data_IF_538084513510
#
_entry.id   IF_538084513510
#
_cell.length_a   1.000
_cell.length_b   1.000
_cell.length_c   1.000
_cell.angle_alpha   90.00
_cell.angle_beta   90.00
_cell.angle_gamma   90.00
#
_symmetry.space_group_name_H-M   'P 1'
#
loop_
_entity.id
_entity.type
_entity.pdbx_description
1 polymer ?
#
# COMPACT_ATOMS: atom_id res chain seq x y z
N UNK A 1 35.28 105.29 -4.92
CA UNK A 1 34.44 104.32 -5.44
C UNK A 1 34.20 103.36 -4.56
N UNK A 2 35.10 102.06 -4.14
CA UNK A 2 35.27 101.12 -3.73
C UNK A 2 33.65 101.05 -2.56
N UNK A 3 33.41 102.03 -2.02
CA UNK A 3 32.66 101.50 -0.90
C UNK A 3 31.03 100.96 -1.65
N UNK A 4 31.00 101.77 -2.60
CA UNK A 4 29.94 101.66 -3.87
C UNK A 4 30.09 100.39 -4.27
N UNK A 5 31.08 100.19 -4.85
CA UNK A 5 30.81 98.61 -5.09
C UNK A 5 30.75 97.57 -4.11
N UNK A 6 31.03 97.76 -2.90
CA UNK A 6 31.12 96.59 -1.90
C UNK A 6 29.54 96.85 -1.69
N UNK A 7 28.57 97.95 -1.37
CA UNK A 7 27.60 97.90 -1.22
C UNK A 7 26.51 97.38 -2.28
N UNK A 8 26.45 97.34 -3.67
CA UNK A 8 26.27 96.94 -4.08
C UNK A 8 26.66 95.43 -4.73
N UNK A 9 27.75 94.78 -3.94
CA UNK A 9 27.81 93.52 -4.17
C UNK A 9 26.93 92.45 -3.14
N UNK A 10 27.07 93.03 -1.66
CA UNK A 10 26.91 92.88 -0.69
C UNK A 10 24.97 93.08 -1.04
N UNK A 11 24.73 93.94 -1.85
CA UNK A 11 22.72 94.09 -1.77
C UNK A 11 22.25 92.88 -2.94
N UNK A 12 23.21 92.31 -3.90
CA UNK A 12 23.47 91.53 -5.10
C UNK A 12 23.04 90.55 -3.91
N UNK A 13 24.10 89.84 -3.57
CA UNK A 13 23.75 88.97 -2.27
C UNK A 13 22.75 88.81 -1.65
N UNK A 14 22.15 89.79 -0.83
CA UNK A 14 21.44 89.46 -0.06
C UNK A 14 19.85 89.22 -0.82
N UNK A 15 19.98 89.79 -2.26
CA UNK A 15 18.80 90.02 -2.58
C UNK A 15 18.31 88.64 -3.49
N UNK A 16 18.85 88.37 -3.80
CA UNK A 16 19.33 87.27 -4.88
C UNK A 16 19.80 85.77 -4.37
N UNK A 17 20.93 85.63 -3.55
CA UNK A 17 21.37 84.02 -3.06
C UNK A 17 20.57 84.23 -2.29
N UNK A 18 19.99 84.76 -0.93
CA UNK A 18 18.91 84.64 0.13
C UNK A 18 17.78 83.78 -0.42
N UNK A 19 17.01 84.76 -1.09
CA UNK A 19 15.86 83.89 -1.28
C UNK A 19 15.87 82.50 -2.04
N UNK A 20 16.79 82.06 -2.89
CA UNK A 20 17.31 81.04 -3.66
C UNK A 20 18.18 79.95 -2.72
N UNK A 21 18.56 80.41 -1.54
CA UNK A 21 19.58 79.23 -1.03
C UNK A 21 18.27 79.05 0.09
N UNK A 22 16.98 79.89 0.15
CA UNK A 22 16.15 79.73 1.57
C UNK A 22 15.38 78.61 0.71
N UNK A 23 14.53 78.65 -0.47
CA UNK A 23 14.31 77.57 -1.38
C UNK A 23 15.08 76.32 -1.56
N UNK A 24 16.21 76.53 -2.21
CA UNK A 24 16.98 75.39 -2.06
C UNK A 24 16.70 74.43 -0.84
N UNK A 25 17.13 75.06 0.32
CA UNK A 25 17.23 74.65 1.57
C UNK A 25 15.79 73.87 2.00
N UNK A 26 14.71 74.14 1.73
CA UNK A 26 12.94 74.03 2.17
C UNK A 26 13.09 72.98 1.33
N UNK A 27 13.30 72.81 -0.24
CA UNK A 27 13.52 71.53 -0.72
C UNK A 27 13.90 70.89 -0.53
N UNK A 28 15.07 71.04 -0.16
CA UNK A 28 16.07 69.80 0.55
C UNK A 28 15.55 69.47 1.93
N UNK A 29 15.10 70.00 3.03
CA UNK A 29 14.50 69.82 4.18
C UNK A 29 13.52 68.75 3.88
N UNK A 30 12.11 69.26 2.95
CA UNK A 30 11.13 68.24 2.06
C UNK A 30 11.73 67.17 1.90
N UNK A 31 12.22 67.22 0.88
CA UNK A 31 13.07 66.23 0.41
C UNK A 31 13.47 65.08 1.07
N UNK A 32 14.19 65.75 2.22
CA UNK A 32 14.98 64.76 3.14
C UNK A 32 13.81 64.16 4.38
N UNK A 33 12.67 65.14 4.64
CA UNK A 33 11.41 64.32 5.35
C UNK A 33 10.73 63.36 4.63
N UNK A 34 10.58 63.33 3.40
CA UNK A 34 9.81 62.41 2.69
C UNK A 34 10.23 61.31 2.80
N UNK A 35 12.05 61.29 2.95
CA UNK A 35 12.86 59.94 2.59
C UNK A 35 12.55 59.61 4.19
N UNK A 36 12.58 60.14 4.85
CA UNK A 36 12.50 59.41 6.27
C UNK A 36 10.93 59.25 6.65
N UNK A 37 10.09 59.41 6.14
CA UNK A 37 8.68 59.05 6.10
C UNK A 37 8.52 57.86 5.58
N UNK A 38 8.91 57.78 4.28
CA UNK A 38 8.71 56.66 3.49
C UNK A 38 9.89 55.69 3.92
N UNK A 39 10.78 55.53 4.25
CA UNK A 39 11.56 54.87 5.30
C UNK A 39 10.95 54.21 6.54
N UNK A 40 10.39 54.98 7.08
CA UNK A 40 9.45 54.36 8.01
C UNK A 40 8.14 53.53 8.06
N UNK A 41 7.72 54.04 6.96
CA UNK A 41 7.02 52.58 6.59
C UNK A 41 7.25 51.74 5.85
N UNK A 42 8.70 51.67 4.90
CA UNK A 42 8.99 50.22 4.92
C UNK A 42 9.64 49.81 6.23
N UNK A 43 9.98 50.20 7.47
CA UNK A 43 10.83 49.70 8.23
C UNK A 43 9.33 48.98 8.96
N UNK A 44 8.53 49.52 9.00
CA UNK A 44 6.80 48.72 9.48
C UNK A 44 6.52 47.72 9.04
N UNK A 45 6.90 47.57 7.45
CA UNK A 45 6.33 46.71 6.88
C UNK A 45 7.29 45.49 6.85
N UNK A 46 8.40 45.70 7.05
CA UNK A 46 9.22 44.56 7.26
C UNK A 46 9.02 44.37 8.84
N UNK A 47 8.33 44.85 9.58
CA UNK A 47 8.55 44.42 10.81
C UNK A 47 7.28 43.58 11.10
N UNK A 48 5.96 43.68 10.36
CA UNK A 48 5.19 43.21 10.32
C UNK A 48 4.94 41.98 9.78
N UNK A 49 5.70 41.74 8.56
CA UNK A 49 6.18 40.78 8.19
C UNK A 49 6.58 39.94 8.68
N UNK A 50 7.87 39.71 9.45
CA UNK A 50 8.54 38.82 10.29
C UNK A 50 7.74 38.23 11.80
N UNK A 51 6.29 39.22 12.02
CA UNK A 51 5.66 38.79 13.06
C UNK A 51 4.75 37.10 12.65
N UNK A 52 4.28 37.47 11.42
CA UNK A 52 3.22 36.43 10.69
C UNK A 52 4.17 35.25 10.06
N UNK A 53 5.54 35.56 10.43
CA UNK A 53 6.79 34.07 9.97
C UNK A 53 7.01 33.45 11.49
N UNK A 54 6.00 34.04 12.13
CA UNK A 54 7.09 33.11 13.80
C UNK A 54 5.75 32.03 14.10
N UNK A 55 4.34 32.42 13.73
CA UNK A 55 3.54 31.54 14.53
C UNK A 55 3.26 29.93 13.70
N UNK A 56 4.24 29.32 12.86
CA UNK A 56 3.71 28.13 11.91
C UNK A 56 4.58 27.63 11.90
N UNK A 57 4.44 27.05 13.27
CA UNK A 57 5.01 25.66 14.28
C UNK A 57 4.29 24.17 13.24
N UNK A 58 4.93 23.59 12.19
CA UNK A 58 4.34 22.63 11.77
C UNK A 58 4.39 21.52 12.57
N UNK A 59 3.46 20.79 13.06
CA UNK A 59 3.49 19.85 14.35
C UNK A 59 3.76 18.48 13.00
N UNK A 60 4.44 18.30 13.73
CA UNK A 60 5.33 16.44 13.11
C UNK A 60 4.12 15.49 13.11
N UNK A 61 4.08 15.08 11.80
CA UNK A 61 3.33 13.42 11.75
C UNK A 61 3.48 12.27 13.05
N UNK A 62 2.73 11.99 13.94
CA UNK A 62 3.21 10.70 14.46
C UNK A 62 3.96 9.34 14.00
N UNK A 63 4.68 8.98 14.53
CA UNK A 63 5.35 7.90 14.17
C UNK A 63 4.53 6.49 14.01
N UNK A 64 4.95 5.91 12.65
CA UNK A 64 3.82 5.04 12.13
C UNK A 64 4.56 3.49 13.46
N UNK A 65 3.21 3.09 13.87
CA UNK A 65 3.52 2.04 14.74
C UNK A 65 3.39 0.91 14.30
N UNK A 66 4.25 0.25 14.17
CA UNK A 66 3.93 -1.17 13.45
C UNK A 66 2.60 -2.03 14.23
N UNK A 67 2.18 -2.95 13.68
CA UNK A 67 0.90 -4.11 13.90
C UNK A 67 1.75 -5.27 13.36
N UNK A 68 2.04 -5.82 14.66
CA UNK A 68 2.45 -7.34 14.63
C UNK A 68 1.27 -8.32 13.11
N UNK A 69 2.10 -8.16 12.17
CA UNK A 69 1.49 -9.15 11.45
C UNK A 69 1.02 -10.37 11.63
N UNK A 70 -0.45 -10.45 10.86
CA UNK A 70 -1.22 -11.19 11.20
C UNK A 70 -1.51 -12.71 10.19
N UNK A 71 -1.80 -14.07 10.90
CA UNK A 71 -2.19 -15.11 9.98
C UNK A 71 -3.29 -14.73 9.07
N UNK A 72 -3.67 -14.51 7.95
CA UNK A 72 -4.91 -14.11 6.96
C UNK A 72 -5.82 -15.76 7.08
N UNK A 73 -6.62 -15.16 8.02
CA UNK A 73 -7.95 -16.29 8.67
C UNK A 73 -8.21 -16.86 7.25
N UNK A 74 -9.30 -15.78 6.25
CA UNK A 74 -9.47 -16.15 5.44
C UNK A 74 -8.31 -17.03 4.38
N UNK A 75 -7.54 -16.50 4.18
CA UNK A 75 -6.28 -17.80 3.28
C UNK A 75 -6.44 -18.91 3.76
N UNK A 76 -6.40 -19.32 4.80
CA UNK A 76 -5.90 -20.26 5.64
C UNK A 76 -7.34 -21.13 5.27
N UNK A 77 -8.68 -21.10 5.14
CA UNK A 77 -9.97 -21.43 4.89
C UNK A 77 -10.68 -21.19 3.59
N UNK A 78 -9.63 -20.49 2.67
CA UNK A 78 -9.55 -21.16 1.27
C UNK A 78 -9.08 -22.20 0.87
N UNK A 79 -8.23 -22.07 1.26
CA UNK A 79 -7.37 -23.20 1.24
C UNK A 79 -7.48 -24.68 1.50
N UNK A 80 -8.56 -24.84 3.04
CA UNK A 80 -9.46 -25.95 3.01
C UNK A 80 -10.56 -26.49 2.00
N UNK A 81 -11.06 -25.66 1.22
CA UNK A 81 -12.05 -25.37 0.58
C UNK A 81 -12.18 -26.35 -0.13
N UNK A 82 -12.78 -27.72 -0.66
CA UNK A 82 -12.56 -28.38 -1.41
C UNK A 82 -13.51 -28.07 -3.12
N UNK A 83 -13.36 -29.49 -3.92
CA UNK A 83 -13.94 -29.24 -5.26
C UNK A 83 -15.42 -28.81 -5.37
N UNK A 84 -15.30 -28.34 -6.13
CA UNK A 84 -16.97 -28.34 -6.82
C UNK A 84 -17.64 -28.23 -8.04
N UNK A 85 -18.51 -27.95 -8.38
CA UNK A 85 -18.94 -28.17 -9.63
C UNK A 85 -18.66 -29.52 -10.44
N UNK A 86 -18.66 -30.71 -9.75
CA UNK A 86 -18.52 -32.08 -10.57
C UNK A 86 -19.30 -32.34 -11.99
N UNK A 87 -18.49 -32.45 -13.09
CA UNK A 87 -19.17 -32.84 -14.06
C UNK A 87 -18.42 -33.71 -14.72
N UNK A 88 -19.05 -34.69 -15.38
CA UNK A 88 -18.21 -35.80 -16.31
C UNK A 88 -18.06 -35.95 -17.74
N UNK A 89 -16.78 -35.95 -18.56
CA UNK A 89 -16.97 -35.81 -19.42
C UNK A 89 -16.21 -36.71 -20.14
N UNK A 90 -17.25 -37.90 -21.50
CA UNK A 90 -16.91 -38.56 -21.92
C UNK A 90 -15.84 -38.80 -23.07
N UNK A 91 -14.99 -39.11 -22.85
CA UNK A 91 -13.65 -39.52 -23.80
C UNK A 91 -13.97 -40.17 -25.52
N UNK A 92 -15.26 -40.44 -25.83
CA UNK A 92 -15.79 -40.98 -26.85
C UNK A 92 -17.57 -40.10 -27.33
N UNK A 93 -17.49 -39.37 -28.19
CA UNK A 93 -19.15 -38.65 -28.58
C UNK A 93 -19.53 -39.59 -28.96
N UNK A 94 -19.55 -41.17 -29.50
CA UNK A 94 -20.30 -42.12 -29.91
C UNK A 94 -19.66 -43.35 -29.11
N UNK A 95 -20.08 -44.63 -28.71
CA UNK A 95 -19.69 -45.90 -28.00
C UNK A 95 -20.00 -47.32 -29.11
N UNK A 96 -19.10 -47.11 -30.35
CA UNK A 96 -19.19 -47.66 -30.98
C UNK A 96 -19.00 -49.40 -31.72
N UNK A 97 -18.12 -49.78 -30.21
CA UNK A 97 -18.10 -51.43 -30.46
C UNK A 97 -18.40 -51.21 -29.14
N UNK A 98 -18.18 -52.84 -28.61
CA UNK A 98 -18.04 -53.63 -26.85
C UNK A 98 -16.91 -52.79 -26.35
N UNK A 99 -17.07 -52.94 -25.37
CA UNK A 99 -15.80 -51.91 -24.36
C UNK A 99 -15.33 -52.85 -23.99
N UNK A 100 -13.45 -53.24 -24.22
CA UNK A 100 -12.81 -54.21 -23.83
C UNK A 100 -12.61 -53.76 -22.04
N UNK A 101 -12.52 -55.05 -21.65
CA UNK A 101 -12.36 -54.72 -19.99
C UNK A 101 -11.63 -54.22 -19.70
N UNK A 102 -11.58 -53.09 -18.85
CA UNK A 102 -10.60 -52.10 -18.16
C UNK A 102 -10.77 -50.72 -19.25
N UNK A 103 -11.37 -50.70 -20.09
CA UNK A 103 -11.24 -49.34 -21.10
C UNK A 103 -12.39 -48.13 -20.44
N UNK A 104 -11.50 -47.51 -20.26
CA UNK A 104 -12.03 -46.10 -19.65
C UNK A 104 -12.62 -45.48 -20.44
N UNK A 105 -14.05 -44.76 -19.84
CA UNK A 105 -15.07 -44.26 -21.11
C UNK A 105 -14.54 -42.94 -21.22
N UNK A 106 -14.68 -41.96 -19.93
CA UNK A 106 -14.42 -40.92 -19.45
C UNK A 106 -13.91 -40.47 -17.91
N UNK A 107 -13.52 -39.40 -17.90
CA UNK A 107 -13.49 -38.62 -16.25
C UNK A 107 -14.23 -37.81 -15.88
N UNK A 108 -14.58 -38.04 -14.46
CA UNK A 108 -15.00 -36.37 -13.72
C UNK A 108 -13.66 -35.58 -14.11
N UNK A 109 -13.93 -33.99 -13.87
CA UNK A 109 -13.43 -32.98 -13.74
C UNK A 109 -14.27 -32.36 -12.74
N UNK A 110 -13.79 -31.23 -11.70
CA UNK A 110 -14.12 -30.15 -11.12
C UNK A 110 -13.37 -28.77 -10.46
N UNK A 111 -14.26 -27.99 -10.21
CA UNK A 111 -13.20 -26.72 -9.99
C UNK A 111 -12.58 -26.67 -8.88
N UNK A 112 -11.70 -25.58 -9.23
CA UNK A 112 -10.62 -25.54 -7.72
C UNK A 112 -10.82 -24.25 -7.13
N UNK A 113 -11.95 -24.55 -6.02
CA UNK A 113 -12.10 -22.72 -5.40
C UNK A 113 -11.02 -22.63 -4.39
N UNK A 114 -9.50 -22.78 -4.29
CA UNK A 114 -8.52 -22.82 -3.58
C UNK A 114 -7.03 -23.08 -4.65
N UNK A 115 -7.87 -22.65 -5.88
CA UNK A 115 -6.26 -22.15 -6.62
C UNK A 115 -5.32 -22.91 -7.13
N UNK A 116 -5.88 -24.45 -6.85
CA UNK A 116 -4.65 -25.55 -7.67
C UNK A 116 -5.40 -25.81 -8.51
N UNK A 117 -4.39 -26.69 -9.74
CA UNK A 117 -4.52 -26.58 -10.96
C UNK A 117 -5.55 -27.28 -10.95
N UNK A 118 -6.44 -27.59 -12.12
CA UNK A 118 -7.98 -28.17 -12.55
C UNK A 118 -8.14 -29.74 -11.68
N UNK A 119 -8.80 -29.68 -10.60
CA UNK A 119 -9.25 -30.78 -9.92
C UNK A 119 -9.97 -31.82 -10.92
N UNK A 120 -10.33 -33.49 -10.64
CA UNK A 120 -9.95 -34.37 -9.44
C UNK A 120 -8.35 -35.05 -9.83
N UNK A 121 -8.02 -34.71 -8.65
CA UNK A 121 -6.46 -35.15 -8.07
C UNK A 121 -6.65 -36.92 -7.93
N UNK A 122 -8.25 -37.17 -7.69
CA UNK A 122 -8.60 -39.11 -7.31
C UNK A 122 -10.73 -38.33 -7.13
N UNK A 123 -11.06 -39.93 -7.17
CA UNK A 123 -12.77 -39.43 -6.83
C UNK A 123 -13.36 -41.08 -6.27
N UNK A 124 -14.52 -40.51 -5.70
CA UNK A 124 -15.24 -41.89 -5.18
C UNK A 124 -16.49 -41.75 -5.86
N UNK A 125 -17.12 -43.24 -6.27
CA UNK A 125 -18.54 -43.03 -6.60
C UNK A 125 -18.69 -43.42 -4.95
N UNK A 126 -20.38 -43.35 -4.73
CA UNK A 126 -20.95 -42.88 -3.48
C UNK A 126 -22.10 -44.00 -3.70
N UNK A 127 -22.51 -44.25 -5.04
CA UNK A 127 -23.90 -45.03 -5.15
C UNK A 127 -24.72 -44.40 -6.44
N UNK A 128 -26.07 -43.94 -6.69
CA UNK A 128 -26.79 -43.32 -7.43
C UNK A 128 -27.81 -44.38 -8.42
N UNK A 129 -28.54 -43.90 -8.95
CA UNK A 129 -29.45 -45.51 -9.91
C UNK A 129 -28.43 -46.08 -10.86
N UNK A 130 -27.14 -45.68 -11.63
CA UNK A 130 -26.62 -46.15 -12.83
C UNK A 130 -25.51 -46.65 -12.01
N UNK A 131 -25.16 -46.59 -11.00
CA UNK A 131 -23.84 -46.65 -10.40
C UNK A 131 -23.41 -48.55 -10.85
N UNK A 132 -24.29 -49.15 -10.64
CA UNK A 132 -24.36 -50.74 -11.51
C UNK A 132 -23.44 -50.92 -13.10
N UNK A 133 -23.83 -49.71 -13.60
CA UNK A 133 -23.14 -49.15 -14.95
C UNK A 133 -21.79 -49.16 -14.82
N UNK A 134 -21.57 -48.90 -14.23
CA UNK A 134 -19.92 -48.61 -13.64
C UNK A 134 -18.86 -48.91 -12.91
N UNK A 135 -17.67 -49.15 -12.89
CA UNK A 135 -16.49 -49.31 -12.16
C UNK A 135 -15.95 -48.16 -12.19
N UNK A 136 -14.97 -47.88 -10.49
CA UNK A 136 -14.48 -46.55 -10.58
C UNK A 136 -12.55 -47.33 -10.88
N UNK A 137 -12.05 -46.46 -11.71
CA UNK A 137 -10.72 -46.50 -11.93
C UNK A 137 -9.70 -45.59 -10.69
N UNK A 138 -9.58 -46.11 -9.62
CA UNK A 138 -8.75 -45.04 -8.79
C UNK A 138 -7.21 -45.40 -8.96
N UNK A 139 -6.43 -44.16 -9.30
CA UNK A 139 -5.25 -44.38 -9.21
C UNK A 139 -4.72 -44.19 -7.92
N UNK A 140 -3.46 -44.50 -7.77
CA UNK A 140 -3.07 -44.76 -6.43
C UNK A 140 -3.00 -43.79 -5.09
N UNK A 141 -3.12 -43.12 -5.07
CA UNK A 141 -3.60 -42.34 -3.99
C UNK A 141 -4.76 -42.78 -3.01
N UNK A 142 -3.77 -43.37 -1.89
CA UNK A 142 -4.21 -43.88 -0.54
C UNK A 142 -4.36 -45.73 0.24
N UNK A 143 -5.05 -46.61 -0.99
CA UNK A 143 -4.66 -47.58 -0.58
C UNK A 143 -3.74 -48.62 -1.37
N UNK A 144 -3.20 -49.33 -0.81
CA UNK A 144 -2.08 -49.92 -1.87
C UNK A 144 -3.09 -51.69 -1.85
N UNK A 145 -3.54 -51.17 -3.74
CA UNK A 145 -3.95 -52.47 -4.09
C UNK A 145 -3.20 -53.53 -5.02
N UNK A 146 -2.37 -54.62 -4.85
CA UNK A 146 -1.65 -55.05 -5.16
C UNK A 146 -1.55 -55.39 -6.55
N UNK A 147 -2.90 -55.88 -7.35
CA UNK A 147 -3.34 -55.95 -8.79
C UNK A 147 -2.89 -54.75 -9.26
N UNK A 148 -2.06 -53.68 -8.87
CA UNK A 148 -1.39 -52.18 -9.86
C UNK A 148 -0.19 -52.31 -10.55
N UNK A 149 -0.28 -54.03 -11.06
CA UNK A 149 0.92 -54.22 -11.55
C UNK A 149 0.78 -54.74 -12.95
N UNK A 150 0.11 -53.61 -13.79
CA UNK A 150 -0.20 -53.69 -15.07
C UNK A 150 -0.02 -52.45 -15.98
N UNK A 151 1.34 -51.86 -15.93
CA UNK A 151 1.47 -51.02 -17.04
C UNK A 151 2.02 -51.76 -18.30
N UNK A 152 1.40 -51.07 -19.66
CA UNK A 152 1.69 -51.23 -20.80
C UNK A 152 0.49 -52.36 -21.77
N UNK A 153 -1.05 -52.01 -21.49
CA UNK A 153 -1.56 -52.25 -23.35
C UNK A 153 -2.13 -51.17 -23.42
N UNK A 154 -2.17 -49.54 -23.31
CA UNK A 154 -2.26 -48.61 -24.11
C UNK A 154 -1.31 -47.99 -25.32
N UNK A 155 -1.67 -47.44 -25.85
CA UNK A 155 -1.19 -46.66 -26.89
C UNK A 155 -0.73 -45.51 -26.69
N UNK A 156 0.06 -44.78 -27.42
CA UNK A 156 0.44 -43.40 -26.86
C UNK A 156 -0.44 -42.39 -26.87
N UNK A 157 -0.14 -41.52 -26.55
CA UNK A 157 -1.01 -40.16 -27.14
C UNK A 157 -2.50 -40.15 -25.64
N UNK A 158 -2.18 -40.27 -24.44
CA UNK A 158 -2.04 -39.81 -23.31
C UNK A 158 -1.38 -39.71 -21.82
N UNK A 159 -0.57 -39.00 -21.22
CA UNK A 159 0.25 -39.43 -20.33
C UNK A 159 -0.65 -39.21 -18.79
N UNK A 160 -1.69 -38.85 -18.57
CA UNK A 160 -2.33 -38.74 -17.36
C UNK A 160 -3.15 -38.99 -16.84
N UNK A 161 -4.62 -39.63 -17.53
CA UNK A 161 -5.77 -40.39 -17.46
C UNK A 161 -5.56 -41.72 -16.62
N UNK A 162 -4.97 -40.94 -15.24
CA UNK A 162 -5.31 -42.65 -14.35
C UNK A 162 -6.23 -42.80 -13.54
N UNK A 163 -7.79 -41.89 -13.63
CA UNK A 163 -9.01 -41.69 -12.86
C UNK A 163 -9.87 -42.00 -14.07
N UNK A 164 -10.71 -42.74 -13.60
CA UNK A 164 -12.01 -42.77 -14.73
C UNK A 164 -12.92 -43.64 -14.55
N UNK A 165 -14.21 -43.37 -15.23
CA UNK A 165 -15.38 -44.79 -15.24
C UNK A 165 -14.93 -46.10 -16.25
N UNK A 166 -15.08 -47.11 -15.59
CA UNK A 166 -14.62 -48.08 -17.01
C UNK A 166 -16.05 -48.61 -16.89
N UNK A 167 -16.39 -48.94 -18.04
CA UNK A 167 -17.96 -49.61 -18.30
C UNK A 167 -17.97 -50.79 -17.58
N UNK A 168 -19.02 -51.43 -16.52
CA UNK A 168 -19.28 -52.77 -16.40
C UNK A 168 -19.63 -53.79 -17.21
N UNK A 169 -20.03 -54.78 -16.96
CA UNK A 169 -21.04 -55.81 -17.80
C UNK A 169 -22.22 -55.77 -18.42
N UNK A 170 -22.98 -54.99 -17.18
CA UNK A 170 -24.47 -54.48 -17.13
C UNK A 170 -24.08 -53.51 -18.40
N UNK A 171 -23.42 -52.59 -18.58
CA UNK A 171 -23.23 -51.64 -20.03
C UNK A 171 -22.81 -51.75 -21.25
N UNK A 172 -21.76 -53.10 -20.79
CA UNK A 172 -21.55 -53.94 -22.39
C UNK A 172 -22.93 -54.45 -22.83
N UNK A 173 -23.54 -54.95 -22.10
CA UNK A 173 -24.87 -55.89 -22.43
C UNK A 173 -25.82 -54.93 -23.64
N UNK A 174 -25.82 -53.48 -22.63
CA UNK A 174 -26.68 -52.43 -23.50
C UNK A 174 -26.00 -52.19 -24.40
N UNK A 175 -24.39 -52.11 -24.86
CA UNK A 175 -23.64 -51.10 -25.78
C UNK A 175 -24.26 -52.55 -27.16
N UNK A 176 -23.80 -53.82 -26.71
CA UNK A 176 -24.28 -54.92 -27.56
C UNK A 176 -25.26 -54.91 -27.96
N UNK A 177 -26.47 -54.41 -27.59
CA UNK A 177 -27.72 -54.46 -27.77
C UNK A 177 -27.99 -53.36 -28.88
N UNK A 178 -27.22 -52.02 -28.43
CA UNK A 178 -27.99 -50.63 -29.46
C UNK A 178 -26.72 -51.13 -30.70
N UNK A 179 -25.79 -51.33 -30.41
CA UNK A 179 -24.83 -51.96 -31.83
C UNK A 179 -25.94 -52.60 -32.89
N UNK A 180 -26.17 -54.35 -32.58
CA UNK A 180 -26.82 -54.86 -33.42
C UNK A 180 -28.52 -54.28 -33.39
N UNK A 181 -28.47 -53.64 -33.09
CA UNK A 181 -30.10 -52.68 -33.31
C UNK A 181 -29.96 -51.84 -34.90
N UNK A 182 -28.57 -51.33 -34.74
CA UNK A 182 -27.99 -50.72 -35.75
C UNK A 182 -28.49 -49.36 -35.94
N UNK A 183 -29.29 -48.82 -34.63
CA UNK A 183 -29.58 -47.48 -34.56
C UNK A 183 -28.59 -46.63 -33.21
N UNK A 184 -28.23 -45.46 -33.43
CA UNK A 184 -27.79 -44.55 -32.20
C UNK A 184 -28.43 -44.55 -31.15
N UNK A 185 -28.59 -45.45 -30.06
CA UNK A 185 -29.35 -44.81 -29.06
C UNK A 185 -28.64 -44.29 -27.98
N UNK A 186 -29.11 -42.74 -27.58
CA UNK A 186 -28.61 -41.99 -26.38
C UNK A 186 -29.37 -42.74 -24.86
N UNK A 187 -28.54 -42.67 -23.74
CA UNK A 187 -28.93 -42.96 -22.59
C UNK A 187 -28.13 -41.73 -21.70
N UNK A 188 -29.19 -41.40 -20.59
CA UNK A 188 -28.86 -40.62 -19.51
C UNK A 188 -28.51 -41.73 -18.46
N UNK A 189 -27.48 -41.39 -17.87
CA UNK A 189 -27.24 -42.41 -16.05
C UNK A 189 -26.96 -40.98 -15.28
N UNK A 190 -27.28 -41.64 -13.98
CA UNK A 190 -26.98 -40.54 -12.93
C UNK A 190 -26.40 -41.31 -11.25
N UNK A 191 -25.09 -40.78 -11.20
CA UNK A 191 -24.33 -41.53 -10.31
C UNK A 191 -23.86 -40.35 -9.74
N UNK A 192 -23.43 -40.76 -8.20
CA UNK A 192 -23.33 -39.99 -6.71
C UNK A 192 -21.98 -39.86 -6.68
N UNK A 193 -21.48 -39.18 -6.70
CA UNK A 193 -19.59 -38.80 -6.39
C UNK A 193 -19.05 -37.80 -5.33
N UNK A 194 -17.80 -38.31 -4.93
CA UNK A 194 -17.08 -37.00 -4.09
C UNK A 194 -15.99 -36.77 -4.82
N UNK A 195 -15.33 -35.59 -5.30
CA UNK A 195 -14.14 -35.02 -5.61
C UNK A 195 -13.17 -35.17 -4.63
N UNK A 196 -11.73 -35.20 -5.04
CA UNK A 196 -10.60 -34.79 -4.10
C UNK A 196 -9.75 -34.08 -4.62
N UNK A 197 -9.13 -33.07 -4.30
CA UNK A 197 -8.01 -32.22 -4.63
C UNK A 197 -6.61 -33.07 -4.60
N UNK A 198 -5.53 -31.73 -5.05
CA UNK A 198 -4.55 -32.49 -4.10
C UNK A 198 -3.77 -31.93 -3.18
N UNK A 199 -4.85 -31.84 -2.16
CA UNK A 199 -4.39 -31.26 -0.70
C UNK A 199 -5.31 -32.34 0.12
N UNK A 200 -6.09 -32.63 -0.34
CA UNK A 200 -6.61 -34.07 0.36
C UNK A 200 -8.16 -33.75 1.02
N UNK A 201 -8.34 -32.45 0.35
CA UNK A 201 -9.78 -31.47 0.81
C UNK A 201 -10.94 -32.35 -0.52
N UNK A 202 -11.97 -32.30 0.18
CA UNK A 202 -13.00 -33.50 -0.50
C UNK A 202 -14.64 -32.72 -0.76
N UNK A 203 -15.00 -32.53 -2.15
CA UNK A 203 -16.25 -32.16 -2.18
C UNK A 203 -17.87 -32.50 -1.48
N UNK A 204 -18.61 -31.37 -1.72
CA UNK A 204 -19.66 -32.04 -1.14
C UNK A 204 -20.32 -33.57 -1.74
N UNK A 205 -20.55 -34.30 -1.49
CA UNK A 205 -21.26 -35.60 -2.29
C UNK A 205 -22.20 -34.82 -3.38
N UNK A 206 -21.97 -34.86 -4.74
CA UNK A 206 -23.07 -34.96 -5.84
C UNK A 206 -23.46 -35.51 -6.63
N UNK A 207 -25.06 -35.69 -7.26
CA UNK A 207 -25.10 -36.22 -8.24
C UNK A 207 -24.70 -35.85 -9.37
N UNK A 208 -24.23 -36.38 -10.42
CA UNK A 208 -23.33 -36.56 -11.99
C UNK A 208 -24.17 -36.97 -12.91
N UNK A 209 -25.48 -36.35 -13.78
CA UNK A 209 -26.03 -36.58 -14.70
C UNK A 209 -25.44 -36.69 -15.82
N UNK A 210 -25.01 -37.57 -16.80
CA UNK A 210 -24.23 -37.52 -18.16
C UNK A 210 -25.15 -38.44 -18.77
N UNK A 211 -24.85 -38.26 -20.56
CA UNK A 211 -25.21 -39.14 -21.48
C UNK A 211 -24.50 -39.17 -22.25
N UNK A 212 -24.89 -40.82 -22.41
CA UNK A 212 -23.50 -41.98 -23.42
C UNK A 212 -24.50 -42.14 -24.57
N UNK A 213 -23.81 -42.22 -25.77
CA UNK A 213 -24.73 -42.49 -27.10
C UNK A 213 -23.63 -43.71 -27.80
N UNK A 214 -24.66 -45.01 -28.28
CA UNK A 214 -24.21 -46.11 -28.51
C UNK A 214 -24.63 -46.43 -30.04
N UNK A 215 -24.12 -46.81 -30.59
CA UNK A 215 -24.37 -47.25 -31.85
C UNK A 215 -23.44 -47.68 -33.16
N UNK A 216 -23.56 -47.85 -34.31
CA UNK A 216 -22.64 -47.93 -35.45
C UNK A 216 -21.81 -46.93 -35.67
N UNK A 217 -20.60 -47.50 -35.96
CA UNK A 217 -19.83 -45.99 -36.51
C UNK A 217 -20.01 -45.51 -37.47
N UNK A 218 -20.40 -44.33 -37.79
CA UNK A 218 -20.69 -42.86 -38.83
C UNK A 218 -18.74 -42.61 -38.93
N UNK A 219 -18.18 -42.40 -40.14
CA UNK A 219 -16.64 -42.21 -40.02
C UNK A 219 -15.78 -40.93 -40.47
N UNK A 220 -15.22 -41.12 -39.22
CA UNK A 220 -14.11 -40.10 -39.43
C UNK A 220 -12.54 -40.53 -38.42
N UNK A 221 -11.50 -40.25 -39.11
CA UNK A 221 -10.07 -40.19 -38.09
C UNK A 221 -9.67 -41.10 -37.35
N UNK A 222 -7.93 -41.14 -37.46
CA UNK A 222 -7.46 -42.15 -36.50
C UNK A 222 -5.40 -41.64 -36.50
N UNK A 223 -4.83 -42.91 -36.23
CA UNK A 223 -3.52 -42.39 -35.81
C UNK A 223 -3.12 -41.98 -34.13
N UNK A 224 -2.32 -42.22 -33.34
CA UNK A 224 -1.23 -43.68 -33.81
C UNK A 224 -0.34 -43.98 -32.83
N UNK A 225 0.55 -44.77 -32.28
CA UNK A 225 1.17 -45.91 -31.25
C UNK A 225 2.57 -45.85 -30.79
N UNK A 226 3.49 -46.57 -29.86
CA UNK A 226 4.52 -47.34 -29.37
C UNK A 226 5.47 -46.14 -28.45
N UNK A 227 6.34 -46.81 -27.70
CA UNK A 227 6.80 -47.85 -26.58
C UNK A 227 7.80 -47.76 -25.83
N UNK A 228 7.85 -49.10 -24.76
CA UNK A 228 9.07 -49.26 -23.84
C UNK A 228 9.65 -48.19 -23.29
N UNK A 229 10.95 -48.71 -22.15
CA UNK A 229 11.41 -49.41 -21.13
C UNK A 229 11.65 -48.86 -19.63
N UNK A 230 11.50 -49.79 -18.48
CA UNK A 230 11.97 -49.27 -17.07
C UNK A 230 12.68 -50.41 -16.44
N UNK A 231 13.24 -50.03 -15.16
CA UNK A 231 14.39 -50.03 -14.25
C UNK A 231 13.81 -50.10 -13.00
N UNK A 232 14.70 -50.63 -11.72
CA UNK A 232 14.00 -50.66 -10.90
C UNK A 232 14.79 -49.80 -9.58
N UNK A 233 13.83 -49.26 -8.55
CA UNK A 233 14.39 -48.65 -7.46
C UNK A 233 14.95 -49.02 -6.27
N UNK A 234 15.43 -47.79 -4.75
CA UNK A 234 16.11 -48.33 -3.93
C UNK A 234 15.35 -47.27 -2.87
N UNK A 235 15.25 -47.09 -1.25
CA UNK A 235 14.91 -45.94 -0.32
C UNK A 235 15.49 -46.77 0.63
N UNK A 236 16.08 -45.58 1.50
CA UNK A 236 16.47 -45.63 2.89
C UNK A 236 15.76 -44.87 4.07
N UNK A 237 15.84 -45.27 5.04
CA UNK A 237 15.15 -44.75 6.79
C UNK A 237 15.92 -44.90 7.43
N UNK A 238 15.55 -43.62 8.69
CA UNK A 238 16.78 -43.77 9.97
C UNK A 238 15.72 -43.11 10.81
N UNK A 239 15.79 -43.73 11.80
CA UNK A 239 15.25 -43.42 13.44
C UNK A 239 16.17 -42.73 14.32
N UNK A 240 16.55 -42.10 15.72
CA UNK A 240 15.54 -41.01 16.22
C UNK A 240 16.15 -40.72 17.29
N UNK A 241 15.64 -39.82 17.65
CA UNK A 241 16.27 -39.32 19.20
C UNK A 241 15.02 -38.54 19.92
N UNK A 242 14.56 -38.19 20.78
CA UNK A 242 13.64 -37.89 22.01
C UNK A 242 14.16 -37.78 23.53
N UNK A 243 14.45 -35.96 23.56
CA UNK A 243 14.41 -35.58 24.93
C UNK A 243 12.94 -35.34 25.57
N UNK A 244 13.11 -35.34 26.77
CA UNK A 244 11.80 -35.03 28.14
C UNK A 244 11.52 -33.98 27.80
N UNK A 245 10.45 -33.15 26.99
CA UNK A 245 9.92 -30.93 26.96
C UNK A 245 9.20 -30.89 28.04
N UNK A 246 9.21 -29.64 28.40
CA UNK A 246 8.60 -28.84 29.41
C UNK A 246 7.44 -28.49 28.67
N UNK A 247 6.36 -28.61 28.53
CA UNK A 247 5.09 -28.12 27.66
C UNK A 247 4.98 -26.49 27.14
N UNK A 248 5.39 -26.65 26.65
CA UNK A 248 5.59 -25.06 25.88
C UNK A 248 4.21 -24.80 25.01
N UNK A 249 3.68 -23.51 24.95
CA UNK A 249 2.07 -23.36 24.25
C UNK A 249 2.28 -23.58 22.80
N UNK A 250 3.07 -23.91 22.09
CA UNK A 250 3.36 -24.58 21.10
C UNK A 250 3.13 -25.88 20.94
N UNK A 251 3.83 -26.68 21.53
CA UNK A 251 3.28 -28.03 21.74
C UNK A 251 2.45 -28.44 22.41
N UNK A 252 1.64 -27.47 23.12
CA UNK A 252 0.22 -27.98 23.33
C UNK A 252 -0.76 -27.67 22.05
N UNK A 253 -0.63 -26.81 21.40
CA UNK A 253 -1.54 -26.35 19.69
C UNK A 253 -1.17 -27.52 19.56
N UNK A 254 0.28 -27.96 19.06
CA UNK A 254 0.96 -29.30 17.84
C UNK A 254 0.03 -30.35 18.49
N UNK A 255 -0.27 -31.07 19.80
CA UNK A 255 -0.57 -31.88 20.32
C UNK A 255 -2.46 -31.64 20.01
N UNK A 256 -3.10 -30.90 20.14
CA UNK A 256 -4.15 -30.40 20.03
C UNK A 256 -4.68 -30.42 18.41
N UNK A 257 -3.45 -30.01 17.41
CA UNK A 257 -3.73 -30.16 15.89
C UNK A 257 -3.77 -31.90 15.43
N UNK A 258 -2.53 -32.17 15.93
CA UNK A 258 -2.17 -33.99 16.02
C UNK A 258 -3.76 -34.78 16.34
N UNK A 259 -4.16 -34.84 17.13
CA UNK A 259 -5.46 -35.27 17.73
C UNK A 259 -6.36 -35.46 16.92
N UNK A 260 -6.47 -34.10 16.23
CA UNK A 260 -7.97 -33.94 14.96
C UNK A 260 -7.50 -34.72 13.66
N UNK A 261 -6.08 -35.00 13.72
CA UNK A 261 -5.61 -36.04 12.63
C UNK A 261 -5.81 -37.26 12.85
N UNK A 262 -5.40 -37.67 14.38
CA UNK A 262 -5.22 -39.46 14.37
C UNK A 262 -5.44 -39.33 16.03
N UNK A 263 -7.23 -39.45 16.65
CA UNK A 263 -6.87 -39.40 18.13
C UNK A 263 -6.48 -41.02 18.51
N UNK A 264 -6.14 -41.68 17.91
CA UNK A 264 -5.85 -42.84 18.54
C UNK A 264 -4.05 -42.92 18.64
N UNK A 265 -3.40 -42.33 18.40
CA UNK A 265 -1.72 -41.56 18.55
C UNK A 265 -1.23 -42.37 17.84
N UNK A 266 -1.43 -42.43 16.73
CA UNK A 266 -0.84 -43.47 15.55
C UNK A 266 0.49 -42.80 14.83
N UNK A 267 1.14 -43.63 13.82
CA UNK A 267 2.05 -43.31 13.31
C UNK A 267 1.79 -41.96 12.59
N UNK A 268 0.49 -41.48 12.21
CA UNK A 268 -0.04 -39.92 11.71
C UNK A 268 0.30 -39.33 12.94
N UNK A 269 -0.28 -39.28 13.61
CA UNK A 269 -0.64 -38.29 14.76
C UNK A 269 1.23 -37.84 15.12
N UNK A 270 2.11 -38.86 15.71
CA UNK A 270 3.70 -38.01 15.42
C UNK A 270 4.16 -37.76 14.13
N UNK A 271 3.54 -37.94 13.18
CA UNK A 271 3.84 -37.51 11.90
C UNK A 271 3.37 -35.66 11.92
N UNK A 272 1.91 -35.76 12.01
CA UNK A 272 1.48 -34.39 12.28
C UNK A 272 2.10 -33.61 13.24
N UNK A 273 2.39 -34.27 14.59
CA UNK A 273 3.01 -33.38 16.37
C UNK A 273 4.07 -32.58 15.68
N UNK A 274 5.36 -33.40 14.83
CA UNK A 274 6.51 -32.87 14.50
C UNK A 274 6.12 -32.05 13.57
N UNK A 275 5.08 -31.87 12.41
CA UNK A 275 5.11 -31.12 11.55
C UNK A 275 4.73 -29.80 12.17
N UNK A 276 3.59 -29.79 12.88
CA UNK A 276 3.10 -28.85 13.46
C UNK A 276 4.14 -27.83 14.61
N UNK A 277 5.15 -28.62 15.37
CA UNK A 277 5.98 -27.76 15.79
C UNK A 277 7.13 -27.19 15.31
N UNK A 278 6.95 -27.57 13.99
CA UNK A 278 8.40 -27.52 13.05
C UNK A 278 7.32 -26.43 12.12
N UNK A 279 5.76 -25.66 12.26
CA UNK A 279 5.41 -24.55 11.50
C UNK A 279 6.17 -22.97 11.95
N UNK A 280 6.37 -22.77 12.92
CA UNK A 280 6.96 -21.22 12.99
C UNK A 280 8.37 -21.04 12.19
N UNK A 281 9.25 -22.17 12.16
CA UNK A 281 10.58 -22.56 12.10
C UNK A 281 10.65 -22.24 10.35
N UNK A 282 9.69 -22.99 10.12
CA UNK A 282 8.80 -23.08 8.07
C UNK A 282 9.01 -22.06 7.75
N UNK A 283 7.85 -21.37 8.74
CA UNK A 283 7.32 -19.64 8.11
C UNK A 283 8.64 -18.49 8.30
N UNK A 284 9.66 -19.21 9.12
CA UNK A 284 11.06 -18.09 8.89
C UNK A 284 11.02 -17.31 10.84
N UNK A 285 10.19 -17.84 11.57
CA UNK A 285 9.64 -17.15 12.77
C UNK A 285 10.41 -18.33 14.36
N UNK A 286 10.79 -17.93 15.05
CA UNK A 286 11.30 -18.23 16.04
C UNK A 286 10.11 -19.20 16.90
N UNK A 287 10.62 -20.62 17.56
CA UNK A 287 9.52 -21.71 17.85
C UNK A 287 9.04 -20.73 19.27
N UNK A 288 9.46 -19.89 20.02
CA UNK A 288 9.23 -19.17 20.90
C UNK A 288 8.47 -17.79 20.35
N UNK A 289 7.82 -17.66 19.48
CA UNK A 289 7.18 -16.24 19.53
C UNK A 289 5.65 -16.34 19.72
N UNK A 290 5.41 -15.49 21.14
CA UNK A 290 4.39 -15.95 21.32
C UNK A 290 2.85 -15.06 20.33
N UNK A 291 3.54 -14.16 19.57
CA UNK A 291 2.39 -13.14 18.61
C UNK A 291 2.37 -14.60 17.82
N UNK A 292 3.13 -14.89 17.18
CA UNK A 292 2.99 -16.02 16.37
C UNK A 292 1.80 -17.65 16.47
N UNK A 293 2.19 -17.78 17.81
CA UNK A 293 2.05 -18.91 18.93
C UNK A 293 0.00 -18.64 18.79
N UNK A 294 -0.07 -17.37 19.40
CA UNK A 294 -1.40 -16.91 19.65
C UNK A 294 -2.11 -17.44 18.09
N UNK A 295 -1.55 -16.54 16.91
CA UNK A 295 -2.25 -16.39 15.96
C UNK A 295 -2.44 -17.56 15.11
N UNK A 296 -1.10 -18.20 15.22
CA UNK A 296 -1.26 -20.20 14.62
C UNK A 296 -2.62 -20.37 15.69
N UNK A 297 -2.80 -20.35 16.89
CA UNK A 297 -3.61 -21.06 17.93
C UNK A 297 -5.23 -20.47 17.51
N UNK A 298 -5.46 -18.78 16.84
CA UNK A 298 -6.74 -18.55 16.25
C UNK A 298 -6.87 -19.28 14.79
N UNK A 299 -5.84 -19.56 14.15
CA UNK A 299 -6.22 -20.24 12.78
C UNK A 299 -6.70 -21.25 12.88
N UNK A 300 -5.76 -22.02 13.81
CA UNK A 300 -6.50 -23.39 14.40
C UNK A 300 -7.77 -23.82 14.67
N UNK A 301 -8.06 -22.78 15.56
CA UNK A 301 -9.52 -22.79 16.19
C UNK A 301 -10.66 -22.70 14.94
N UNK A 302 -10.28 -21.65 14.67
CA UNK A 302 -11.09 -20.62 12.95
C UNK A 302 -11.22 -22.13 11.87
N UNK A 303 -10.08 -23.01 11.83
CA UNK A 303 -10.37 -23.69 10.34
C UNK A 303 -10.72 -24.99 11.19
N UNK A 304 -10.82 -25.56 12.24
CA UNK A 304 -10.91 -26.61 12.87
C UNK A 304 -12.19 -27.52 12.73
N UNK A 305 -13.37 -26.83 11.76
CA UNK A 305 -14.29 -27.77 11.51
C UNK A 305 -14.37 -28.07 9.96
N UNK A 306 -12.97 -27.88 9.58
CA UNK A 306 -12.73 -27.99 8.23
C UNK A 306 -11.35 -29.36 7.90
N UNK A 307 -10.61 -29.14 9.37
CA UNK A 307 -9.39 -29.94 9.35
C UNK A 307 -9.74 -31.40 9.10
N UNK A 308 -9.01 -32.00 8.69
CA UNK A 308 -9.46 -33.75 8.28
C UNK A 308 -8.02 -34.67 8.70
N UNK A 309 -7.79 -35.26 8.85
CA UNK A 309 -6.68 -36.26 8.58
C UNK A 309 -5.70 -36.14 7.42
N UNK A 310 -6.83 -36.41 6.39
CA UNK A 310 -6.29 -35.92 5.14
C UNK A 310 -5.81 -34.92 4.60
N UNK A 311 -6.57 -33.89 4.87
CA UNK A 311 -5.74 -32.12 4.63
C UNK A 311 -4.82 -31.55 5.70
N UNK A 312 -4.75 -31.82 6.62
CA UNK A 312 -3.98 -31.53 8.18
C UNK A 312 -2.45 -31.45 7.48
N UNK A 313 -1.93 -32.15 6.80
CA UNK A 313 -0.51 -32.65 6.18
C UNK A 313 0.01 -31.38 5.46
N UNK A 314 -0.92 -31.59 4.36
CA UNK A 314 -0.80 -30.81 2.84
C UNK A 314 -1.43 -29.76 2.45
N UNK A 315 -2.69 -29.32 3.31
CA UNK A 315 -3.45 -27.87 3.76
C UNK A 315 -2.75 -27.43 4.24
N UNK A 316 -3.85 -27.49 5.70
CA UNK A 316 -3.75 -26.69 6.99
C UNK A 316 -2.54 -25.92 7.28
N UNK A 317 -1.28 -27.07 7.27
CA UNK A 317 -0.20 -26.86 7.87
C UNK A 317 0.88 -26.13 7.22
N UNK A 318 0.58 -26.16 5.67
CA UNK A 318 1.50 -25.04 4.98
C UNK A 318 0.95 -23.84 4.59
N UNK A 319 -0.63 -23.59 4.50
CA UNK A 319 -0.98 -22.36 4.73
C UNK A 319 -1.28 -21.22 5.32
N UNK A 320 -0.64 -22.06 6.87
CA UNK A 320 -0.50 -21.37 8.35
C UNK A 320 0.91 -20.50 7.41
N UNK A 321 1.88 -20.89 6.95
CA UNK A 321 3.25 -20.08 6.40
C UNK A 321 2.57 -19.20 5.28
N UNK A 322 1.90 -19.29 4.18
CA UNK A 322 1.44 -18.89 3.18
C UNK A 322 0.47 -17.22 3.60
N UNK A 323 -0.10 -18.02 4.49
CA UNK A 323 -0.81 -16.52 4.89
C UNK A 323 -0.01 -15.77 5.98
N UNK A 324 0.75 -16.40 6.88
CA UNK A 324 1.58 -15.92 7.80
C UNK A 324 2.66 -14.53 6.65
N UNK A 325 3.19 -15.10 5.74
CA UNK A 325 3.97 -13.92 4.73
C UNK A 325 3.37 -13.77 4.01
N UNK A 326 2.12 -13.88 3.88
CA UNK A 326 1.32 -12.67 3.12
C UNK A 326 1.26 -11.55 4.06
N UNK A 327 0.51 -11.83 5.21
CA UNK A 327 0.30 -10.45 6.32
C UNK A 327 2.06 -9.75 6.87
N UNK A 328 3.26 -10.58 6.96
CA UNK A 328 4.28 -9.62 6.58
C UNK A 328 4.39 -8.81 5.53
N UNK A 329 4.32 -9.18 4.75
CA UNK A 329 4.41 -8.57 3.08
C UNK A 329 3.52 -7.85 3.29
N UNK A 330 1.77 -7.62 3.85
CA UNK A 330 1.02 -6.75 3.85
C UNK A 330 1.56 -5.62 5.02
N UNK A 331 2.10 -5.75 6.18
CA UNK A 331 2.42 -4.80 6.90
C UNK A 331 3.90 -4.38 6.73
N UNK A 332 4.69 -4.59 5.98
CA UNK A 332 6.01 -3.81 5.29
C UNK A 332 5.36 -3.26 4.38
N UNK A 333 4.64 -3.52 3.59
CA UNK A 333 3.99 -2.33 1.96
C UNK A 333 3.46 -0.80 3.31
N UNK A 334 2.57 -1.20 4.58
CA UNK A 334 1.81 -0.18 5.44
C UNK A 334 2.67 0.73 5.89
N UNK A 335 4.00 0.01 5.97
CA UNK A 335 5.00 0.41 6.84
C UNK A 335 5.65 1.74 5.60
N UNK A 336 6.51 0.79 4.70
CA UNK A 336 6.83 1.68 3.45
C UNK A 336 6.38 2.65 3.31
N UNK A 337 4.54 2.85 3.17
CA UNK A 337 3.81 3.93 2.67
C UNK A 337 3.46 4.90 3.97
N UNK A 338 3.99 4.86 4.97
CA UNK A 338 3.84 5.55 6.53
C UNK A 338 4.99 6.33 6.11
N UNK A 339 6.29 5.39 5.72
CA UNK A 339 7.57 6.12 6.18
C UNK A 339 7.75 7.35 5.01
N UNK A 340 7.31 6.58 3.75
CA UNK A 340 7.49 7.80 2.39
C UNK A 340 6.60 8.85 2.68
N UNK A 341 5.46 8.86 3.57
CA UNK A 341 4.85 9.71 3.66
C UNK A 341 4.83 10.63 4.69
N UNK A 342 5.70 10.42 5.60
CA UNK A 342 6.42 10.84 6.71
C UNK A 342 7.34 11.82 6.38
N UNK A 343 8.38 11.65 5.23
CA UNK A 343 9.45 12.08 4.30
C UNK A 343 9.26 12.70 3.72
N UNK A 344 8.18 12.34 2.84
CA UNK A 344 6.98 14.02 2.74
C UNK A 344 6.99 15.15 3.20
N UNK A 345 6.08 14.74 4.04
CA UNK A 345 5.70 15.84 5.03
C UNK A 345 7.02 16.39 5.86
N UNK A 346 8.09 15.81 6.32
CA UNK A 346 9.33 16.49 6.51
C UNK A 346 9.79 17.11 5.65
N UNK A 347 9.92 16.81 4.23
CA UNK A 347 10.68 17.69 3.34
C UNK A 347 9.87 19.18 2.68
N UNK A 348 8.16 18.89 2.91
CA UNK A 348 7.37 19.65 2.69
C UNK A 348 7.40 21.19 4.41
N UNK A 349 7.86 20.26 5.30
CA UNK A 349 8.22 21.66 6.56
C UNK A 349 9.46 21.66 6.54
N UNK A 350 10.52 21.11 6.02
CA UNK A 350 11.67 21.80 5.41
C UNK A 350 11.99 22.41 4.66
N UNK A 351 11.30 22.85 3.69
CA UNK A 351 10.81 23.80 2.49
C UNK A 351 10.31 25.28 3.24
N UNK A 352 9.21 24.79 3.67
CA UNK A 352 8.21 25.68 4.67
C UNK A 352 9.20 26.51 5.55
N UNK A 353 9.84 25.75 6.44
CA UNK A 353 11.06 26.50 7.08
C UNK A 353 12.08 27.28 6.58
N UNK A 354 12.48 26.67 5.56
CA UNK A 354 13.63 27.63 4.58
C UNK A 354 13.04 29.15 3.70
N UNK A 355 11.84 28.71 3.57
CA UNK A 355 11.19 30.24 3.11
C UNK A 355 11.03 30.97 4.33
N UNK A 356 10.25 30.63 5.38
CA UNK A 356 9.84 31.11 6.51
C UNK A 356 11.26 32.30 6.99
N UNK A 357 12.79 31.24 7.24
CA UNK A 357 13.68 31.65 7.35
C UNK A 357 14.55 32.62 6.37
N UNK A 358 14.06 32.52 4.92
CA UNK A 358 14.11 33.65 3.73
C UNK A 358 13.47 35.18 3.70
N UNK A 359 12.77 34.79 4.08
CA UNK A 359 11.79 35.84 4.46
C UNK A 359 11.85 36.88 6.02
N UNK A 360 12.63 35.82 7.09
CA UNK A 360 12.60 36.48 8.13
C UNK A 360 14.03 37.43 7.69
N UNK A 361 15.30 36.82 6.79
CA UNK A 361 16.37 37.26 6.69
C UNK A 361 16.30 38.76 5.43
N UNK A 362 15.52 38.56 4.91
CA UNK A 362 15.23 39.47 3.74
C UNK A 362 14.31 40.65 4.57
N UNK A 363 13.85 40.46 5.89
CA UNK A 363 12.69 41.23 6.73
C UNK A 363 13.90 42.14 7.26
N UNK A 364 14.87 41.14 8.02
CA UNK A 364 15.69 42.38 8.93
C UNK A 364 16.53 42.81 8.03
N UNK A 365 17.33 42.30 6.57
CA UNK A 365 17.97 43.08 5.83
C UNK A 365 17.12 44.53 5.80
N UNK A 366 16.04 44.61 4.92
CA UNK A 366 15.52 45.67 4.28
C UNK A 366 15.19 46.58 5.67
N UNK A 367 14.65 46.05 7.11
CA UNK A 367 14.50 46.75 8.32
C UNK A 367 16.11 47.73 8.36
N UNK A 368 16.87 46.98 8.50
CA UNK A 368 18.07 47.66 8.75
C UNK A 368 18.63 49.32 8.01
N UNK A 369 18.87 48.59 6.78
CA UNK A 369 19.25 49.70 5.10
C UNK A 369 17.67 50.77 5.65
N UNK A 370 16.32 50.76 5.92
CA UNK A 370 15.50 51.36 6.71
C UNK A 370 15.78 52.77 7.39
N UNK A 371 15.90 51.56 8.23
CA UNK A 371 16.62 52.39 9.61
C UNK A 371 17.88 53.30 9.22
N UNK A 372 18.86 52.58 8.84
CA UNK A 372 19.90 53.77 8.13
C UNK A 372 19.69 54.71 7.24
N UNK A 373 19.10 54.67 6.10
CA UNK A 373 18.75 55.87 5.37
C UNK A 373 17.46 56.66 6.56
N UNK A 374 16.28 55.88 7.40
CA UNK A 374 15.70 56.95 8.22
C UNK A 374 17.25 57.80 8.79
N UNK A 375 17.95 57.47 9.90
CA UNK A 375 19.02 58.13 10.54
C UNK A 375 19.74 59.19 9.57
N UNK A 376 20.31 58.81 8.23
CA UNK A 376 20.98 59.49 7.58
C UNK A 376 20.11 61.21 6.99
N UNK A 377 18.83 60.54 6.71
CA UNK A 377 17.85 61.42 6.46
C UNK A 377 17.01 62.42 7.47
N UNK A 378 17.25 61.88 8.83
CA UNK A 378 17.15 62.90 9.91
C UNK A 378 18.54 63.48 10.16
N UNK A 379 19.26 63.12 10.06
CA UNK A 379 20.99 63.76 10.00
C UNK A 379 20.96 65.14 9.25
N UNK A 380 20.28 64.49 8.10
CA UNK A 380 20.63 66.02 7.11
C UNK A 380 19.61 66.93 7.16
N UNK A 381 18.49 66.44 8.09
CA UNK A 381 17.22 67.22 7.78
C UNK A 381 17.48 68.48 9.52
N UNK A 382 18.54 67.67 10.64
CA UNK A 382 18.43 68.40 11.55
C UNK A 382 20.02 69.49 10.59
N UNK A 383 21.06 69.08 10.55
CA UNK A 383 21.67 69.71 9.74
C UNK A 383 21.26 71.26 8.61
N UNK A 384 20.28 70.90 7.93
CA UNK A 384 19.28 71.84 7.84
C UNK A 384 18.68 73.10 8.22
N UNK A 385 18.28 71.96 9.56
CA UNK A 385 17.19 72.49 10.06
C UNK A 385 17.74 73.76 11.08
N UNK A 386 19.42 74.00 11.29
CA UNK A 386 20.00 74.55 12.22
C UNK A 386 20.74 76.30 11.69
N UNK A 387 20.75 76.41 10.00
CA UNK A 387 20.96 77.57 9.35
C UNK A 387 19.55 77.93 9.22
N UNK A 388 18.66 77.06 8.77
CA UNK A 388 17.12 77.81 8.77
C UNK A 388 16.45 78.79 9.89
N UNK A 389 16.92 77.82 10.91
CA UNK A 389 16.17 78.27 12.39
C UNK A 389 17.42 79.67 12.91
N UNK A 390 18.44 79.71 12.16
CA UNK A 390 19.39 80.86 12.63
C UNK A 390 18.94 82.25 11.75
N UNK A 391 18.41 81.80 10.46
CA UNK A 391 18.09 82.68 9.24
C UNK A 391 17.00 83.13 9.46
N UNK A 392 15.94 82.65 9.88
CA UNK A 392 14.79 82.82 10.88
C UNK A 392 14.44 83.65 12.27
N UNK A 393 15.74 83.46 12.94
CA UNK A 393 15.90 84.26 13.84
C UNK A 393 16.66 85.68 13.40
N UNK A 394 17.10 85.76 12.49
CA UNK A 394 17.32 86.91 11.70
C UNK A 394 16.53 87.58 11.06
N UNK A 395 15.68 87.04 10.65
CA UNK A 395 14.63 87.79 9.85
C UNK A 395 13.67 88.12 11.28
N UNK A 396 13.24 87.73 12.28
CA UNK A 396 12.56 87.86 13.18
C UNK A 396 13.00 89.24 13.96
N UNK A 397 14.72 89.10 14.00
CA UNK A 397 15.42 90.34 14.70
C UNK A 397 15.24 91.83 13.62
N UNK A 398 15.47 91.30 12.45
CA UNK A 398 15.04 92.51 11.56
C UNK A 398 13.59 92.86 11.56
N UNK A 399 12.54 92.21 11.62
CA UNK A 399 11.42 92.66 11.80
C UNK A 399 11.09 93.38 12.78
N UNK A 400 11.10 92.61 14.17
CA UNK A 400 11.18 93.59 14.90
C UNK A 400 11.87 95.00 15.55
N UNK A 401 12.87 94.87 14.77
CA UNK A 401 13.97 96.39 14.31
C UNK A 401 13.42 97.14 13.73
N UNK A 402 12.63 96.67 12.72
CA UNK A 402 11.59 97.64 11.79
C UNK A 402 10.51 98.24 12.13
N UNK A 403 9.74 97.15 13.52
CA UNK A 403 8.69 97.69 13.95
C UNK A 403 9.41 98.62 15.62
N UNK A 404 10.16 98.60 15.69
CA UNK A 404 10.50 99.53 16.90
C UNK A 404 10.88 100.77 16.18
N UNK A 405 11.62 100.72 15.04
CA UNK A 405 12.11 102.10 14.33
C UNK A 405 10.77 103.21 13.67
N UNK A 406 9.86 101.88 13.54
CA UNK A 406 8.62 102.89 13.09
C UNK A 406 7.54 103.27 14.00
N UNK A 407 7.54 102.60 15.51
CA UNK A 407 6.81 102.93 16.28
C UNK A 407 8.10 104.01 17.05
N UNK A 408 9.16 104.36 17.21
CA UNK A 408 9.82 106.06 17.60
C UNK A 408 9.42 106.50 16.56
N UNK A 409 9.66 106.23 15.50
CA UNK A 409 8.93 107.49 14.00
C UNK A 409 7.73 107.65 14.58
N UNK A 410 6.89 107.24 14.94
CA UNK A 410 5.30 107.73 15.25
C UNK A 410 5.01 108.48 16.90
N UNK A 411 6.11 107.85 17.46
CA UNK A 411 6.46 108.39 18.89
C UNK A 411 6.65 109.95 18.40
N UNK A 412 8.10 110.12 17.47
CA UNK A 412 8.66 111.84 17.13
C UNK A 412 7.09 112.28 16.77
N UNK A 413 6.41 111.76 15.84
CA UNK A 413 4.86 112.05 14.63
C UNK A 413 4.04 112.61 16.00
N UNK A 414 3.83 112.04 17.10
CA UNK A 414 2.81 112.05 17.78
C UNK A 414 2.52 113.21 18.85
N UNK A 415 3.93 113.84 18.87
CA UNK A 415 3.77 115.05 19.40
C UNK A 415 3.49 116.10 18.47
N UNK A 416 2.93 116.68 18.77
CA UNK A 416 1.92 118.34 18.17
C UNK A 416 2.72 119.07 19.37
N UNK A 417 3.76 119.75 19.06
CA UNK A 417 4.08 121.29 20.06
C UNK A 417 3.09 121.80 20.06
N UNK A 418 2.46 122.03 21.30
CA UNK A 418 0.80 122.77 21.09
C UNK A 418 1.50 124.44 21.72
N UNK A 419 2.45 125.21 20.79
CA UNK A 419 2.94 126.21 21.28
C UNK A 419 2.76 127.14 20.08
N UNK A 420 2.31 128.03 20.19
CA UNK A 420 2.04 129.32 21.61
C UNK A 420 2.15 130.50 21.53
N UNK A 421 1.15 131.32 20.68
CA UNK A 421 1.72 133.10 20.27
C UNK A 421 2.93 133.28 19.54
#
# INVERSE_FOLDING_TARGET
MWIKFWTRLRHIQSNVYLPAARTAMLVGALSAFLAAVISILIAGYFQTQSWHSASTSTSLPPVYVSRNPKIALDLVASKLTGPANIRFISFKGVISSPLNKNKVIGQFEADAVNGLPAPPNDFSLLGGTDIHFFTPVRGAIGLRNPLAHYPRLLGTHSASFRYGLVASEALNNLVRKAVAAGKIQSRSFSVRVIAFDKLGNKSKPQNVSFTLRFGPKSPTAAANALSVTPHTSSTSTTQLAKPTVQQTPLTLLAREIALVADPKRGPTFFKVFRKACNVPHNCGVDRSDAVFIADYRKAFEFAKNRITPDNVISGFLPSICEAWRTGVAAENRAEGIANVKRLQILAEAQAAKTKADLLNSSARSGRDVALRVMLGAIGVLLLISLPLALLLLENHSSALRTIAERLEADRVAGHPNNEGT
#
